data_IF_942107478754
#
_entry.id   IF_942107478754
#
_cell.length_a   1.000
_cell.length_b   1.000
_cell.length_c   1.000
_cell.angle_alpha   90.00
_cell.angle_beta   90.00
_cell.angle_gamma   90.00
#
_symmetry.space_group_name_H-M   'P 1'
#
loop_
_entity.id
_entity.type
_entity.pdbx_description
1 polymer ?
#
# COMPACT_ATOMS: atom_id res chain seq x y z
N UNK A 1 43.91 9.25 -8.90
CA UNK A 1 43.25 9.41 -10.27
C UNK A 1 42.22 9.83 -9.88
N UNK A 2 41.61 10.75 -10.30
CA UNK A 2 40.40 12.07 -10.29
C UNK A 2 39.46 11.76 -11.15
N UNK A 3 38.47 11.18 -10.83
CA UNK A 3 37.60 11.21 -11.79
C UNK A 3 36.70 12.21 -12.04
N UNK A 4 37.09 13.11 -13.37
CA UNK A 4 36.02 13.83 -14.26
C UNK A 4 34.40 13.58 -14.21
N UNK A 5 33.47 13.77 -13.89
CA UNK A 5 32.01 13.77 -14.20
C UNK A 5 31.33 14.86 -15.16
N UNK A 6 31.42 15.02 -16.89
CA UNK A 6 31.01 15.93 -17.52
C UNK A 6 29.64 15.78 -17.20
N UNK A 7 28.82 16.95 -17.05
CA UNK A 7 26.96 16.69 -16.80
C UNK A 7 27.01 17.45 -18.14
N UNK A 8 25.94 17.15 -19.17
CA UNK A 8 25.25 17.61 -20.21
C UNK A 8 23.80 18.49 -19.65
N UNK A 9 23.96 19.93 -20.68
CA UNK A 9 23.14 20.91 -20.38
C UNK A 9 21.85 20.21 -20.82
N UNK A 10 20.63 20.29 -19.96
CA UNK A 10 19.23 20.14 -20.49
C UNK A 10 19.06 21.16 -21.65
N UNK A 11 18.50 20.82 -22.98
CA UNK A 11 17.75 21.90 -23.79
C UNK A 11 16.92 22.30 -23.69
N UNK A 12 16.57 23.78 -22.92
CA UNK A 12 15.39 24.46 -22.51
C UNK A 12 15.20 25.13 -24.15
N UNK A 13 13.63 24.30 -24.27
CA UNK A 13 13.25 25.08 -25.65
C UNK A 13 12.14 26.29 -25.30
N UNK A 14 12.72 27.62 -25.06
CA UNK A 14 11.86 28.53 -24.66
C UNK A 14 11.44 29.21 -26.27
N UNK A 15 10.14 29.08 -26.35
CA UNK A 15 9.71 30.04 -28.56
C UNK A 15 8.06 29.58 -27.13
N UNK A 16 7.40 31.21 -27.24
CA UNK A 16 7.84 32.06 -28.09
C UNK A 16 6.30 32.78 -28.22
N UNK A 17 5.50 33.97 -27.63
CA UNK A 17 4.24 34.86 -27.78
C UNK A 17 4.20 35.36 -29.51
N UNK A 18 3.19 34.99 -30.34
CA UNK A 18 2.77 35.23 -31.64
C UNK A 18 1.27 35.30 -31.40
N UNK A 19 0.92 36.82 -31.60
CA UNK A 19 -0.82 37.25 -31.82
C UNK A 19 -0.52 37.62 -33.75
N UNK A 20 -1.90 37.60 -34.04
CA UNK A 20 -1.75 37.83 -35.33
C UNK A 20 -2.93 36.87 -35.48
N UNK A 21 -4.46 37.24 -36.10
CA UNK A 21 -5.32 37.90 -36.87
C UNK A 21 -5.76 36.92 -37.93
N UNK A 22 -7.04 36.22 -37.72
CA UNK A 22 -7.58 35.85 -38.91
C UNK A 22 -8.06 36.26 -40.39
N UNK A 23 -8.36 35.21 -41.03
CA UNK A 23 -9.46 35.48 -41.93
C UNK A 23 -10.61 33.94 -42.55
N UNK A 24 -11.69 33.90 -42.01
CA UNK A 24 -12.71 33.44 -42.74
C UNK A 24 -12.71 32.63 -43.94
N UNK A 25 -13.22 31.42 -43.00
CA UNK A 25 -14.02 30.19 -44.08
C UNK A 25 -14.94 29.02 -42.69
N UNK A 26 -16.45 29.53 -44.26
CA UNK A 26 -16.86 28.90 -42.42
C UNK A 26 -17.24 27.23 -42.90
N UNK A 27 -16.55 26.32 -41.70
CA UNK A 27 -16.45 24.98 -41.72
C UNK A 27 -18.37 24.44 -41.22
N UNK A 28 -18.46 23.68 -42.23
CA UNK A 28 -20.01 22.57 -41.38
C UNK A 28 -19.40 22.13 -40.55
N UNK A 29 -20.08 22.27 -39.29
CA UNK A 29 -20.36 21.58 -37.79
C UNK A 29 -20.72 20.43 -38.02
N UNK A 30 -19.85 19.42 -38.20
CA UNK A 30 -19.93 17.96 -37.95
C UNK A 30 -19.86 17.25 -36.93
N UNK A 31 -21.04 17.22 -35.87
CA UNK A 31 -20.87 17.09 -34.66
C UNK A 31 -20.24 15.54 -34.16
N UNK A 32 -20.29 15.61 -32.48
CA UNK A 32 -19.14 14.47 -32.03
C UNK A 32 -19.45 13.04 -32.88
N UNK A 33 -18.31 12.65 -33.93
CA UNK A 33 -18.48 11.61 -34.49
C UNK A 33 -18.10 10.66 -33.43
N UNK A 34 -19.32 9.73 -33.15
CA UNK A 34 -19.13 8.36 -32.41
C UNK A 34 -18.28 7.48 -33.69
N UNK A 35 -17.59 6.58 -32.79
CA UNK A 35 -16.30 6.09 -33.63
C UNK A 35 -17.00 5.23 -34.26
N UNK A 36 -16.46 5.02 -35.56
CA UNK A 36 -17.04 3.93 -36.67
C UNK A 36 -15.84 3.19 -36.44
N UNK A 37 -15.47 1.71 -35.76
CA UNK A 37 -14.51 0.72 -35.88
C UNK A 37 -15.28 -0.11 -35.98
N UNK A 38 -15.57 -0.64 -37.61
CA UNK A 38 -16.05 -1.62 -37.73
C UNK A 38 -15.08 -3.01 -37.51
N UNK A 39 -15.53 -3.99 -36.27
CA UNK A 39 -14.73 -5.47 -35.98
C UNK A 39 -15.66 -6.00 -35.79
N UNK A 40 -16.27 -7.04 -36.63
CA UNK A 40 -16.85 -8.42 -36.18
C UNK A 40 -16.02 -9.28 -35.58
N UNK A 41 -16.26 -9.14 -34.38
CA UNK A 41 -16.47 -10.23 -33.78
C UNK A 41 -16.93 -10.68 -32.38
N UNK A 42 -17.70 -12.35 -32.57
CA UNK A 42 -18.35 -12.34 -31.70
C UNK A 42 -18.01 -13.00 -30.24
N UNK A 43 -19.27 -12.32 -29.35
CA UNK A 43 -19.19 -13.01 -28.10
C UNK A 43 -18.12 -12.63 -26.87
N UNK A 44 -18.98 -11.59 -26.38
CA UNK A 44 -18.89 -11.74 -24.55
C UNK A 44 -19.65 -10.78 -23.92
N UNK A 45 -20.73 -11.33 -23.31
CA UNK A 45 -21.93 -10.54 -22.55
C UNK A 45 -21.34 -9.92 -21.23
N UNK A 46 -21.03 -8.66 -20.70
CA UNK A 46 -20.37 -8.26 -19.37
C UNK A 46 -21.92 -8.39 -18.84
N UNK A 47 -22.11 -9.18 -17.59
CA UNK A 47 -22.89 -9.55 -16.49
C UNK A 47 -22.69 -8.68 -15.59
N UNK A 48 -23.22 -7.67 -15.47
CA UNK A 48 -23.74 -7.17 -14.07
C UNK A 48 -24.64 -7.60 -12.90
N UNK A 49 -24.04 -8.15 -12.07
CA UNK A 49 -24.61 -8.46 -10.74
C UNK A 49 -26.04 -7.20 -10.16
N UNK A 50 -26.55 -7.34 -9.30
CA UNK A 50 -26.88 -8.34 -8.16
C UNK A 50 -27.76 -8.54 -7.26
N UNK A 51 -28.13 -9.79 -7.00
CA UNK A 51 -29.27 -10.37 -5.78
C UNK A 51 -29.86 -10.88 -5.79
N UNK A 52 -29.94 -12.18 -5.43
CA UNK A 52 -30.31 -13.52 -4.98
C UNK A 52 -31.95 -12.97 -4.64
N UNK A 53 -33.03 -13.59 -5.22
CA UNK A 53 -33.89 -14.29 -4.31
C UNK A 53 -34.29 -15.22 -5.25
N UNK A 54 -33.94 -16.41 -5.19
CA UNK A 54 -34.97 -18.11 -5.81
C UNK A 54 -36.21 -17.92 -5.33
N UNK A 55 -37.17 -18.02 -5.73
CA UNK A 55 -38.47 -18.77 -5.67
C UNK A 55 -38.01 -20.26 -6.21
N UNK A 56 -38.00 -20.66 -5.04
CA UNK A 56 -38.15 -22.13 -5.11
C UNK A 56 -38.43 -22.80 -6.77
N UNK A 57 -37.41 -23.22 -7.46
CA UNK A 57 -37.58 -23.48 -8.93
C UNK A 57 -38.58 -25.48 -8.69
N UNK A 58 -40.02 -24.74 -8.81
CA UNK A 58 -40.37 -26.17 -8.66
C UNK A 58 -40.12 -27.01 -10.08
N UNK A 59 -40.32 -28.44 -9.97
CA UNK A 59 -39.99 -29.37 -10.99
C UNK A 59 -40.29 -28.28 -12.15
N UNK A 60 -40.37 -28.30 -13.75
CA UNK A 60 -40.98 -27.59 -14.34
C UNK A 60 -42.25 -28.80 -14.87
N UNK A 61 -42.34 -30.03 -14.95
CA UNK A 61 -42.96 -30.94 -15.46
C UNK A 61 -44.07 -31.46 -14.04
N UNK A 62 -43.91 -31.52 -13.38
CA UNK A 62 -45.12 -31.71 -11.85
C UNK A 62 -46.70 -31.85 -12.46
N UNK A 63 -46.87 -30.38 -13.03
CA UNK A 63 -48.26 -30.50 -13.55
C UNK A 63 -48.83 -30.52 -15.14
N UNK A 64 -47.49 -31.30 -15.83
CA UNK A 64 -47.42 -31.11 -17.22
C UNK A 64 -48.59 -32.56 -17.93
N UNK A 65 -48.17 -33.37 -17.20
CA UNK A 65 -48.85 -35.16 -17.10
C UNK A 65 -50.42 -34.52 -17.09
N UNK A 66 -51.10 -34.18 -15.95
CA UNK A 66 -52.24 -34.36 -15.52
C UNK A 66 -52.88 -32.65 -16.93
N UNK A 67 -52.22 -31.89 -17.87
CA UNK A 67 -52.44 -31.49 -18.78
C UNK A 67 -52.85 -31.84 -20.07
N UNK A 68 -51.94 -32.81 -20.54
CA UNK A 68 -52.14 -33.53 -21.81
C UNK A 68 -53.40 -34.38 -21.74
N UNK A 69 -53.61 -34.40 -22.97
CA UNK A 69 -54.76 -35.42 -23.50
C UNK A 69 -54.44 -35.87 -24.33
N UNK A 70 -54.38 -37.34 -24.73
CA UNK A 70 -54.01 -38.27 -26.26
C UNK A 70 -55.80 -38.15 -26.61
N UNK A 71 -55.03 -37.47 -28.36
CA UNK A 71 -56.54 -37.54 -29.24
C UNK A 71 -55.57 -38.36 -30.13
N UNK A 72 -55.76 -39.60 -30.42
CA UNK A 72 -55.08 -40.42 -31.58
C UNK A 72 -53.66 -40.05 -32.13
N UNK A 73 -53.18 -39.62 -33.00
CA UNK A 73 -51.82 -39.21 -33.06
C UNK A 73 -50.97 -37.96 -32.55
N UNK A 74 -52.21 -37.17 -32.00
CA UNK A 74 -51.87 -35.72 -31.26
C UNK A 74 -51.69 -35.78 -30.15
N UNK A 75 -50.78 -34.52 -29.32
CA UNK A 75 -51.26 -34.72 -27.64
C UNK A 75 -51.62 -32.80 -27.95
N UNK A 76 -52.18 -32.73 -27.06
CA UNK A 76 -53.69 -31.59 -26.99
C UNK A 76 -52.86 -30.95 -25.15
N UNK A 77 -52.40 -30.16 -24.81
CA UNK A 77 -51.70 -29.59 -23.74
C UNK A 77 -52.75 -28.17 -23.47
N UNK A 78 -53.45 -28.38 -22.74
CA UNK A 78 -54.12 -27.10 -22.01
C UNK A 78 -53.10 -26.32 -21.37
N UNK A 79 -53.59 -24.98 -21.89
CA UNK A 79 -52.58 -23.72 -20.91
C UNK A 79 -52.55 -24.00 -19.80
N UNK A 80 -51.19 -23.53 -18.94
CA UNK A 80 -51.36 -23.35 -17.29
C UNK A 80 -51.55 -22.34 -17.37
N UNK A 81 -53.12 -22.49 -16.46
CA UNK A 81 -54.02 -21.19 -16.02
C UNK A 81 -53.35 -19.99 -14.64
N UNK A 82 -52.42 -20.52 -14.18
CA UNK A 82 -51.77 -20.26 -13.35
C UNK A 82 -50.50 -18.79 -14.03
N UNK A 83 -49.77 -19.58 -15.02
CA UNK A 83 -48.98 -18.88 -15.85
C UNK A 83 -49.58 -18.09 -16.61
N UNK A 84 -50.68 -18.33 -17.27
CA UNK A 84 -52.14 -17.18 -18.07
C UNK A 84 -52.12 -16.60 -17.24
N UNK A 85 -52.84 -16.72 -16.15
CA UNK A 85 -52.76 -15.18 -15.25
C UNK A 85 -51.69 -14.29 -14.84
N UNK A 86 -50.57 -15.21 -14.46
CA UNK A 86 -49.59 -14.09 -14.07
C UNK A 86 -48.99 -13.38 -15.71
N UNK A 87 -48.85 -13.70 -16.41
CA UNK A 87 -48.81 -12.94 -17.83
C UNK A 87 -49.77 -12.00 -17.87
N UNK A 88 -51.45 -12.68 -17.85
CA UNK A 88 -51.88 -11.65 -17.97
C UNK A 88 -51.99 -10.49 -17.15
N UNK A 89 -51.82 -10.61 -16.12
CA UNK A 89 -51.48 -9.28 -15.05
C UNK A 89 -50.41 -8.86 -14.94
N UNK A 90 -49.43 -9.69 -15.12
CA UNK A 90 -47.92 -8.51 -15.41
C UNK A 90 -48.35 -8.00 -17.05
N UNK A 91 -49.29 -8.17 -17.71
CA UNK A 91 -49.13 -7.33 -19.18
C UNK A 91 -49.67 -5.99 -18.58
N UNK A 92 -50.88 -6.29 -17.84
CA UNK A 92 -52.24 -5.24 -17.47
C UNK A 92 -51.11 -4.14 -16.68
N UNK A 93 -50.40 -4.51 -15.80
CA UNK A 93 -49.53 -3.82 -15.09
C UNK A 93 -48.53 -2.78 -15.63
N UNK A 94 -47.92 -3.49 -16.73
CA UNK A 94 -47.10 -3.17 -17.72
C UNK A 94 -47.71 -2.03 -18.25
N UNK A 95 -48.95 -2.28 -18.95
CA UNK A 95 -49.62 -1.67 -19.66
C UNK A 95 -50.13 0.12 -18.78
N UNK A 96 -50.27 -0.42 -17.64
CA UNK A 96 -51.05 1.04 -16.91
C UNK A 96 -49.53 2.03 -16.64
N UNK A 97 -48.41 1.11 -16.19
CA UNK A 97 -47.02 1.72 -16.10
C UNK A 97 -46.50 2.41 -17.13
N UNK A 98 -46.95 2.14 -18.63
CA UNK A 98 -46.32 2.55 -19.66
C UNK A 98 -47.48 4.04 -19.80
N UNK A 99 -48.96 3.71 -19.55
CA UNK A 99 -49.57 4.80 -19.69
C UNK A 99 -48.87 5.93 -18.81
N UNK A 100 -49.21 5.90 -17.54
CA UNK A 100 -48.79 6.33 -16.29
C UNK A 100 -47.73 7.49 -16.69
N UNK A 101 -46.56 7.00 -16.75
CA UNK A 101 -45.29 7.18 -17.80
C UNK A 101 -45.59 8.44 -19.07
N UNK A 102 -46.39 7.74 -20.32
CA UNK A 102 -46.86 8.78 -20.92
C UNK A 102 -47.95 10.07 -20.46
N UNK A 103 -48.24 9.59 -19.45
CA UNK A 103 -49.00 10.76 -18.91
C UNK A 103 -48.33 11.74 -18.19
N UNK A 104 -47.34 11.32 -17.10
CA UNK A 104 -46.54 12.11 -17.08
C UNK A 104 -45.53 13.14 -17.60
N UNK A 105 -45.35 12.52 -18.75
CA UNK A 105 -44.46 13.04 -19.93
C UNK A 105 -44.59 13.67 -20.76
N UNK A 106 -46.26 13.59 -20.86
CA UNK A 106 -46.93 14.24 -21.66
C UNK A 106 -46.86 15.76 -21.60
N UNK A 107 -45.94 16.28 -22.85
CA UNK A 107 -45.88 17.89 -22.86
C UNK A 107 -47.19 18.83 -22.80
N UNK A 108 -47.50 19.35 -21.75
CA UNK A 108 -48.84 19.79 -21.90
C UNK A 108 -48.68 21.19 -22.82
N UNK A 109 -49.72 22.04 -23.35
CA UNK A 109 -49.62 23.46 -24.04
C UNK A 109 -48.17 24.18 -24.01
N UNK A 110 -47.25 23.83 -24.57
CA UNK A 110 -46.43 24.82 -24.83
C UNK A 110 -46.37 25.89 -25.49
N UNK A 111 -46.66 27.21 -25.03
CA UNK A 111 -46.26 28.69 -24.75
C UNK A 111 -45.27 28.83 -25.74
N UNK A 112 -45.01 28.63 -26.93
CA UNK A 112 -43.68 29.31 -27.70
C UNK A 112 -43.56 30.39 -28.11
N UNK A 113 -43.00 31.57 -27.09
CA UNK A 113 -43.01 32.26 -27.67
C UNK A 113 -41.83 32.95 -28.17
N UNK A 114 -41.09 32.72 -29.55
CA UNK A 114 -39.95 32.61 -30.53
C UNK A 114 -39.04 33.86 -29.96
N UNK A 115 -38.10 33.60 -28.68
CA UNK A 115 -36.95 33.91 -28.86
C UNK A 115 -36.29 33.72 -29.82
N UNK A 116 -35.99 34.81 -30.78
CA UNK A 116 -34.87 34.29 -32.31
C UNK A 116 -33.05 34.22 -31.27
N UNK A 117 -32.91 32.51 -30.92
CA UNK A 117 -31.38 32.68 -30.40
C UNK A 117 -31.53 32.07 -29.44
N UNK A 118 -32.13 31.24 -28.36
CA UNK A 118 -31.52 29.98 -27.74
C UNK A 118 -31.67 30.89 -26.10
N UNK A 119 -32.17 30.17 -25.45
CA UNK A 119 -31.87 29.75 -23.90
C UNK A 119 -32.61 30.97 -23.17
N UNK A 120 -33.23 30.30 -21.98
CA UNK A 120 -33.82 31.78 -20.80
C UNK A 120 -32.88 32.50 -20.76
N UNK A 121 -31.28 32.15 -20.77
CA UNK A 121 -29.93 33.01 -20.16
C UNK A 121 -29.40 33.70 -21.01
N UNK A 122 -29.25 34.63 -20.67
CA UNK A 122 -28.58 35.52 -21.48
C UNK A 122 -27.42 35.41 -21.77
N UNK A 123 -26.88 35.43 -23.24
CA UNK A 123 -25.47 34.76 -23.45
C UNK A 123 -24.26 35.52 -22.06
N UNK A 124 -23.90 36.65 -21.97
CA UNK A 124 -23.53 37.54 -21.23
C UNK A 124 -23.34 36.47 -19.66
N UNK A 125 -24.73 36.15 -19.20
CA UNK A 125 -24.97 35.10 -18.04
C UNK A 125 -24.13 33.91 -17.93
N UNK A 126 -24.18 33.11 -19.40
CA UNK A 126 -23.80 31.87 -20.06
C UNK A 126 -22.63 31.80 -19.69
N UNK A 127 -21.67 33.49 -20.11
CA UNK A 127 -20.49 32.73 -20.48
C UNK A 127 -19.77 32.63 -18.38
N UNK A 128 -20.62 33.86 -17.83
CA UNK A 128 -20.31 34.48 -16.67
C UNK A 128 -19.92 33.18 -15.90
N UNK A 129 -21.53 31.91 -16.34
CA UNK A 129 -21.26 30.70 -15.09
C UNK A 129 -20.79 29.40 -15.85
N UNK A 130 -19.85 29.82 -17.12
CA UNK A 130 -19.03 29.23 -17.56
C UNK A 130 -17.71 29.49 -17.40
N UNK A 131 -17.52 30.32 -17.14
CA UNK A 131 -16.28 31.10 -16.33
C UNK A 131 -15.64 30.10 -14.53
N UNK A 132 -16.97 30.24 -14.05
CA UNK A 132 -17.38 30.39 -12.52
C UNK A 132 -16.67 28.85 -12.63
N UNK A 133 -17.90 27.65 -13.31
CA UNK A 133 -17.32 26.53 -13.59
C UNK A 133 -16.16 25.50 -13.66
N UNK A 134 -15.28 26.52 -14.67
CA UNK A 134 -13.78 26.50 -14.82
C UNK A 134 -13.21 27.12 -13.70
N UNK A 135 -13.51 27.82 -12.69
CA UNK A 135 -12.98 28.01 -11.08
C UNK A 135 -12.76 26.59 -10.36
N UNK A 136 -14.34 26.67 -10.25
CA UNK A 136 -14.59 25.66 -9.24
C UNK A 136 -14.30 24.71 -9.42
N UNK A 137 -14.13 23.95 -11.01
CA UNK A 137 -13.20 22.50 -10.90
C UNK A 137 -11.70 22.64 -10.92
N UNK A 138 -10.90 23.77 -11.09
CA UNK A 138 -9.61 24.10 -10.70
C UNK A 138 -9.37 23.71 -9.53
N UNK A 139 -10.29 24.55 -8.61
CA UNK A 139 -10.17 24.55 -7.39
C UNK A 139 -10.15 23.35 -7.12
N UNK A 140 -11.54 22.40 -7.33
CA UNK A 140 -11.55 20.91 -6.51
C UNK A 140 -10.50 20.41 -6.73
N UNK A 141 -10.00 20.52 -8.08
CA UNK A 141 -8.71 19.30 -8.59
C UNK A 141 -7.34 19.88 -7.79
N UNK A 142 -7.53 20.91 -7.60
CA UNK A 142 -5.61 21.43 -6.64
C UNK A 142 -6.09 20.55 -5.27
N UNK A 143 -7.50 21.13 -4.38
CA UNK A 143 -7.95 20.10 -3.23
C UNK A 143 -7.46 18.93 -2.92
N UNK A 144 -8.29 18.16 -4.04
CA UNK A 144 -7.99 16.38 -4.11
C UNK A 144 -6.69 16.11 -4.47
N UNK A 145 -5.86 17.09 -4.90
CA UNK A 145 -4.33 16.86 -5.13
C UNK A 145 -3.80 17.13 -4.24
N UNK A 146 -3.99 18.03 -3.64
CA UNK A 146 -3.47 18.47 -1.96
C UNK A 146 -3.77 17.26 -0.61
N UNK A 147 -4.85 17.23 -1.09
CA UNK A 147 -5.51 15.59 -0.05
C UNK A 147 -4.91 14.72 -0.45
N UNK A 148 -4.67 14.09 -1.29
CA UNK A 148 -3.80 12.66 -1.71
C UNK A 148 -2.50 12.67 -1.41
N UNK A 149 -1.65 14.01 -1.84
CA UNK A 149 -0.38 14.16 -0.95
C UNK A 149 0.19 14.21 0.18
N UNK A 150 -1.24 14.99 1.08
CA UNK A 150 -1.08 14.97 2.34
C UNK A 150 -1.32 13.59 3.14
N UNK A 151 -2.13 12.76 2.04
CA UNK A 151 -2.47 11.29 3.28
C UNK A 151 -0.98 10.18 3.23
N UNK A 152 -0.59 10.34 1.62
CA UNK A 152 0.76 9.61 1.17
C UNK A 152 1.84 10.29 1.85
N UNK A 153 2.36 11.10 2.00
CA UNK A 153 3.11 11.76 3.30
C UNK A 153 2.35 11.44 4.83
N UNK A 154 1.59 11.68 5.22
CA UNK A 154 0.86 10.80 6.34
C UNK A 154 1.67 9.23 6.60
N UNK A 155 0.97 8.88 5.44
CA UNK A 155 1.27 6.81 5.50
C UNK A 155 2.67 6.82 5.38
N UNK A 156 3.32 7.82 5.06
CA UNK A 156 5.20 7.11 4.79
C UNK A 156 5.55 7.46 5.85
N UNK A 157 5.14 8.97 6.54
CA UNK A 157 5.71 9.23 8.11
C UNK A 157 5.38 8.24 9.39
N UNK A 158 3.84 7.51 9.13
CA UNK A 158 3.72 6.74 10.08
C UNK A 158 4.46 5.16 9.76
N UNK A 159 5.08 5.20 8.51
CA UNK A 159 5.94 3.82 8.26
C UNK A 159 7.14 4.04 8.76
N UNK A 160 7.78 5.27 8.47
CA UNK A 160 8.89 4.98 8.79
C UNK A 160 8.97 5.58 10.49
N UNK A 161 8.11 5.74 11.04
CA UNK A 161 7.79 6.23 12.88
C UNK A 161 7.59 4.44 13.53
N UNK A 162 6.89 3.49 13.11
CA UNK A 162 7.29 2.24 13.25
C UNK A 162 8.58 1.25 13.13
N UNK A 163 9.14 1.78 11.66
CA UNK A 163 10.29 1.00 11.41
C UNK A 163 11.57 1.53 12.13
N UNK A 164 11.59 3.10 12.91
CA UNK A 164 12.18 3.55 13.68
C UNK A 164 11.53 2.87 15.31
N UNK A 165 10.69 2.90 15.39
CA UNK A 165 10.46 2.02 16.72
C UNK A 165 10.37 0.41 16.91
N UNK A 166 10.91 -0.36 16.14
CA UNK A 166 10.98 -1.59 15.50
C UNK A 166 12.54 -1.66 15.34
N UNK A 167 13.11 -0.93 15.27
CA UNK A 167 14.43 -1.01 15.13
C UNK A 167 15.23 -0.73 16.62
N UNK A 168 14.93 0.95 17.16
CA UNK A 168 14.86 0.33 18.78
C UNK A 168 14.37 -0.37 19.86
N UNK A 169 13.46 -1.41 19.19
CA UNK A 169 13.30 -2.35 20.22
C UNK A 169 14.07 -3.47 20.07
N UNK A 170 14.96 -3.54 18.81
CA UNK A 170 15.46 -4.74 18.06
C UNK A 170 17.09 -4.28 18.65
N UNK A 171 17.50 -3.12 18.96
CA UNK A 171 18.92 -2.37 19.62
C UNK A 171 19.04 -3.03 21.02
N UNK A 172 17.27 -2.29 21.34
CA UNK A 172 17.39 -2.38 23.24
C UNK A 172 17.39 -4.21 23.40
N UNK A 173 16.64 -5.33 22.78
CA UNK A 173 16.35 -6.61 22.61
C UNK A 173 17.78 -7.09 22.58
N UNK A 174 18.84 -7.05 21.81
CA UNK A 174 20.38 -7.05 21.31
C UNK A 174 21.06 -6.48 22.53
N UNK A 175 20.92 -5.60 23.33
CA UNK A 175 21.57 -4.90 24.38
C UNK A 175 21.61 -5.91 25.99
N UNK A 176 20.78 -6.11 25.66
CA UNK A 176 20.23 -6.93 26.55
C UNK A 176 20.52 -8.37 26.65
N UNK A 177 20.46 -9.07 25.57
CA UNK A 177 20.75 -10.37 25.11
C UNK A 177 22.41 -10.58 25.31
N UNK A 178 23.17 -8.86 25.09
CA UNK A 178 24.53 -9.07 25.08
C UNK A 178 24.85 -9.06 26.58
N UNK A 179 24.71 -8.22 27.20
CA UNK A 179 24.43 -8.29 28.84
C UNK A 179 24.69 -9.54 29.24
N UNK A 180 23.36 -10.35 29.09
CA UNK A 180 23.04 -11.99 29.76
C UNK A 180 24.10 -12.76 29.07
N UNK A 181 24.68 -12.60 27.98
CA UNK A 181 25.62 -13.18 27.41
C UNK A 181 27.48 -12.92 28.05
N UNK A 182 27.65 -11.53 28.42
CA UNK A 182 28.53 -11.37 29.52
C UNK A 182 28.19 -11.72 30.68
N UNK A 183 27.33 -11.44 31.05
CA UNK A 183 27.23 -12.40 32.61
C UNK A 183 27.85 -13.61 32.61
N UNK A 184 27.29 -14.34 32.20
CA UNK A 184 27.41 -15.80 32.07
C UNK A 184 28.92 -16.07 31.43
N UNK A 185 29.51 -15.21 31.25
CA UNK A 185 30.94 -15.59 30.47
C UNK A 185 31.38 -15.02 31.54
N UNK A 186 31.26 -14.25 32.25
CA UNK A 186 31.98 -14.25 33.54
C UNK A 186 31.77 -14.96 34.97
N UNK A 187 30.57 -15.32 34.83
CA UNK A 187 30.19 -16.45 35.80
C UNK A 187 30.70 -17.78 35.50
N UNK A 188 31.17 -18.16 34.54
CA UNK A 188 31.96 -19.53 33.88
C UNK A 188 33.44 -18.88 34.26
N UNK A 189 34.01 -18.04 33.85
CA UNK A 189 35.24 -17.66 33.86
C UNK A 189 35.49 -17.71 35.37
N UNK A 190 34.76 -16.88 36.40
CA UNK A 190 34.69 -17.20 37.77
C UNK A 190 34.80 -18.95 38.22
N UNK A 191 33.70 -19.22 38.26
CA UNK A 191 33.43 -20.85 38.46
C UNK A 191 35.10 -21.64 37.95
N UNK A 192 35.38 -21.61 36.65
CA UNK A 192 36.39 -22.34 35.91
C UNK A 192 37.68 -21.79 36.41
N UNK A 193 38.04 -19.90 37.28
CA UNK A 193 39.12 -20.18 37.80
C UNK A 193 39.04 -20.59 39.62
N UNK A 194 38.23 -21.02 40.24
CA UNK A 194 37.99 -21.25 41.59
C UNK A 194 37.80 -22.77 41.60
N UNK A 195 37.79 -23.10 40.27
CA UNK A 195 38.10 -24.82 40.38
C UNK A 195 39.50 -24.93 40.47
N UNK A 196 40.04 -24.58 39.63
CA UNK A 196 41.56 -24.55 39.13
C UNK A 196 42.22 -23.97 40.48
N UNK A 197 42.13 -22.78 41.27
CA UNK A 197 42.11 -22.82 42.47
C UNK A 197 42.24 -23.83 43.18
N UNK A 198 41.38 -24.33 43.91
CA UNK A 198 41.05 -25.50 44.71
C UNK A 198 41.48 -26.96 44.25
N UNK A 199 41.98 -26.85 43.13
CA UNK A 199 42.92 -27.84 42.62
C UNK A 199 44.46 -27.63 42.94
N UNK A 200 44.97 -26.13 42.85
CA UNK A 200 45.76 -26.17 43.04
C UNK A 200 46.50 -26.18 44.79
N UNK A 201 45.14 -25.76 45.54
CA UNK A 201 45.38 -25.69 46.88
C UNK A 201 45.00 -27.44 47.34
N UNK A 202 44.23 -27.97 46.51
CA UNK A 202 44.53 -29.91 46.83
C UNK A 202 45.69 -30.42 46.57
N UNK A 203 46.22 -29.81 45.44
CA UNK A 203 47.47 -30.78 45.08
C UNK A 203 48.71 -29.52 45.88
N UNK A 204 48.44 -28.79 46.55
CA UNK A 204 49.56 -28.31 47.53
C UNK A 204 49.13 -29.17 49.17
N UNK A 205 48.22 -29.17 49.31
CA UNK A 205 47.89 -29.60 50.79
C UNK A 205 48.38 -31.35 49.88
N UNK A 206 48.00 -32.10 49.42
CA UNK A 206 48.49 -33.41 49.10
C UNK A 206 50.24 -33.38 48.95
N UNK A 207 50.52 -32.83 48.42
CA UNK A 207 52.17 -32.27 48.55
C UNK A 207 52.80 -31.81 50.11
N UNK A 208 52.07 -31.97 51.14
CA UNK A 208 52.76 -31.18 51.95
C UNK A 208 51.99 -32.02 53.12
N UNK A 209 50.88 -32.89 53.18
CA UNK A 209 50.98 -34.59 53.68
C UNK A 209 51.99 -35.46 53.13
N UNK A 210 52.11 -35.14 51.94
CA UNK A 210 53.44 -36.56 51.42
C UNK A 210 54.68 -35.84 52.33
N UNK A 211 55.01 -34.64 51.92
CA UNK A 211 56.05 -34.08 52.96
C UNK A 211 56.19 -34.20 54.28
N UNK A 212 55.01 -34.74 55.10
CA UNK A 212 54.71 -34.44 56.80
C UNK A 212 54.75 -36.23 56.63
N UNK A 213 54.77 -37.23 55.74
CA UNK A 213 55.12 -38.47 56.00
C UNK A 213 56.28 -39.30 55.99
N UNK A 214 56.97 -38.28 55.02
CA UNK A 214 57.73 -38.73 54.61
C UNK A 214 58.86 -37.41 55.53
N UNK A 215 59.52 -37.82 56.59
CA UNK A 215 60.50 -37.69 57.16
C UNK A 215 61.55 -37.73 56.80
N UNK A 216 62.58 -37.05 56.52
CA UNK A 216 63.89 -37.48 56.08
C UNK A 216 64.90 -37.36 57.53
N UNK A 217 65.48 -37.99 57.40
CA UNK A 217 66.79 -37.89 58.62
C UNK A 217 67.76 -37.81 57.62
N UNK A 218 68.71 -37.02 57.97
CA UNK A 218 69.92 -36.40 57.27
C UNK A 218 70.07 -34.61 56.45
N UNK A 219 71.18 -34.00 57.38
CA UNK A 219 71.92 -33.28 57.07
C UNK A 219 71.87 -31.97 56.20
N UNK A 220 72.10 -30.96 56.38
CA UNK A 220 72.32 -30.01 54.98
C UNK A 220 73.31 -29.62 54.16
N UNK A 221 73.19 -28.68 53.42
CA UNK A 221 74.47 -27.48 52.77
C UNK A 221 73.34 -27.03 51.94
N UNK A 222 73.96 -25.25 52.02
CA UNK A 222 73.83 -24.39 51.52
C UNK A 222 74.25 -24.69 49.41
N UNK A 223 73.95 -24.34 48.60
CA UNK A 223 74.17 -23.17 47.75
C UNK A 223 72.45 -22.69 46.43
N UNK A 224 72.75 -21.70 46.93
CA UNK A 224 73.56 -20.87 45.96
C UNK A 224 73.73 -20.85 44.42
N UNK A 225 72.58 -20.14 43.56
CA UNK A 225 73.14 -20.56 42.01
C UNK A 225 71.24 -19.69 41.41
N UNK A 226 71.82 -18.06 41.16
CA UNK A 226 70.63 -17.67 40.54
C UNK A 226 70.70 -18.11 38.79
N UNK A 227 69.15 -17.06 38.39
CA UNK A 227 69.60 -17.11 37.04
C UNK A 227 68.20 -15.81 37.04
N UNK A 228 68.60 -14.68 36.95
CA UNK A 228 67.90 -13.51 36.14
C UNK A 228 67.65 -14.01 34.73
N UNK A 229 66.58 -13.12 33.83
CA UNK A 229 66.21 -13.04 32.86
C UNK A 229 64.95 -13.03 32.04
N UNK A 230 64.40 -11.29 32.26
CA UNK A 230 63.57 -11.02 31.13
C UNK A 230 62.35 -11.79 30.53
N UNK A 231 61.45 -10.64 30.72
CA UNK A 231 61.30 -10.01 29.48
C UNK A 231 59.94 -9.46 29.97
N UNK A 232 60.24 -7.85 29.22
CA UNK A 232 59.30 -6.48 29.06
C UNK A 232 58.83 -7.10 27.99
N UNK A 233 56.99 -7.44 27.44
CA UNK A 233 56.25 -6.38 26.60
C UNK A 233 55.09 -6.00 26.93
N UNK A 234 55.40 -5.05 27.67
CA UNK A 234 54.50 -3.53 26.61
C UNK A 234 52.88 -4.12 25.53
N UNK A 235 51.87 -3.37 25.87
CA UNK A 235 50.75 -3.54 25.38
C UNK A 235 49.90 -3.06 26.12
N UNK A 236 49.74 -1.61 26.20
CA UNK A 236 48.54 -0.73 26.17
C UNK A 236 47.62 -1.20 25.16
N UNK A 237 46.59 -1.90 25.70
CA UNK A 237 45.35 -1.88 25.55
C UNK A 237 44.15 -0.48 25.41
N UNK A 238 44.85 0.50 24.67
CA UNK A 238 43.99 1.73 24.35
C UNK A 238 42.49 1.62 23.92
N UNK A 239 41.64 1.69 25.17
CA UNK A 239 40.24 2.00 24.53
C UNK A 239 39.96 2.82 23.22
N UNK A 240 40.22 2.64 22.40
CA UNK A 240 39.33 3.39 20.83
C UNK A 240 38.12 3.06 21.14
N UNK A 241 37.17 4.04 22.13
CA UNK A 241 35.99 4.48 21.96
C UNK A 241 35.84 5.10 20.51
N UNK A 242 35.87 4.50 19.11
CA UNK A 242 35.36 5.31 18.05
C UNK A 242 33.91 5.78 18.01
N UNK A 243 33.94 7.05 18.21
CA UNK A 243 32.72 7.63 18.42
C UNK A 243 32.11 8.00 16.76
N UNK A 244 31.12 7.22 16.90
CA UNK A 244 30.09 7.82 15.83
C UNK A 244 30.13 9.04 15.24
N UNK A 245 31.01 9.71 14.78
CA UNK A 245 30.03 11.04 13.84
C UNK A 245 29.25 10.64 12.92
N UNK A 246 28.00 9.79 12.98
CA UNK A 246 27.36 10.04 11.76
C UNK A 246 27.34 11.48 11.26
N UNK A 247 27.60 11.87 10.21
CA UNK A 247 27.22 13.37 9.72
C UNK A 247 25.82 12.88 9.21
N UNK A 248 24.81 13.33 10.15
CA UNK A 248 23.29 13.88 9.17
C UNK A 248 23.77 15.59 9.01
N UNK A 249 24.29 15.72 7.73
CA UNK A 249 23.86 16.83 6.96
C UNK A 249 22.49 17.34 6.76
N UNK A 250 21.95 17.53 7.77
CA UNK A 250 20.12 17.96 7.43
C UNK A 250 20.68 19.28 6.92
N UNK A 251 20.74 19.14 5.14
CA UNK A 251 20.06 20.42 4.18
C UNK A 251 18.75 20.80 4.44
N UNK A 252 18.63 21.48 5.54
CA UNK A 252 17.63 22.61 5.55
C UNK A 252 18.05 23.58 4.93
N UNK A 253 17.30 23.81 3.46
CA UNK A 253 17.19 24.66 2.43
C UNK A 253 15.71 25.46 3.24
N UNK A 254 15.75 26.38 4.03
CA UNK A 254 14.95 27.71 4.39
C UNK A 254 15.24 28.26 3.17
N UNK A 255 13.87 28.73 2.12
CA UNK A 255 14.10 29.71 1.42
C UNK A 255 13.23 30.23 1.90
N UNK A 256 13.59 31.84 2.57
CA UNK A 256 12.82 32.90 3.32
C UNK A 256 11.92 33.14 2.10
N UNK A 257 10.74 33.46 2.00
CA UNK A 257 9.60 35.06 1.37
C UNK A 257 10.06 36.15 2.25
N UNK A 258 10.80 36.87 0.84
CA UNK A 258 10.20 38.12 0.77
C UNK A 258 9.93 38.60 -0.89
#
# INVERSE_FOLDING_TARGET
MSRSFTVKPAASKTQGRGRGTTPTHPQPLLGPGRGRGTQTEVGRGTQFGTRDTSPQRQPPNAGLQQRMSHQGAYTMITPNEERRRQINQQAQQEAERYQRHKEQRKLGHVNYKGTVGGGEISQAEARRNAATQLRNTKMDSLQKRQQYRSDLRQKEEDDALKKKAEQRRKSEANLSLEKNRQEKLESDHRKKNEAFLKRIEAENRAKRVEKLTKSPSGSGTEASGGNDRLNQISGAVSLNYLFMQGSFEIYTSLSVLV
#
